data_IF_518471214910
#
_entry.id   IF_518471214910
#
_cell.length_a   1.000
_cell.length_b   1.000
_cell.length_c   1.000
_cell.angle_alpha   90.00
_cell.angle_beta   90.00
_cell.angle_gamma   90.00
#
_symmetry.space_group_name_H-M   'P 1'
#
loop_
_entity.id
_entity.type
_entity.pdbx_description
1 polymer ?
#
# COMPACT_ATOMS: atom_id res chain seq x y z
N UNK A 1 -6.81 25.73 4.37
CA UNK A 1 -5.65 24.88 4.27
C UNK A 1 -5.97 23.89 4.14
N UNK A 2 -5.05 22.85 3.01
CA UNK A 2 -5.19 21.77 2.58
C UNK A 2 -4.40 21.21 3.80
N UNK A 3 -5.48 20.18 3.90
CA UNK A 3 -4.85 18.69 5.12
C UNK A 3 -3.92 18.45 4.54
N UNK A 4 -2.59 18.02 5.39
CA UNK A 4 -1.66 17.52 4.93
C UNK A 4 -1.52 15.92 5.82
N UNK A 5 -1.39 15.23 4.75
CA UNK A 5 -0.91 14.04 4.82
C UNK A 5 -0.43 13.73 6.02
N UNK A 6 -1.12 12.32 6.23
CA UNK A 6 -0.05 11.74 7.92
C UNK A 6 0.50 10.78 7.18
N UNK A 7 0.89 10.07 6.12
CA UNK A 7 1.05 9.19 5.97
C UNK A 7 1.55 8.93 4.60
N UNK A 8 2.67 8.74 3.92
CA UNK A 8 3.23 8.33 2.48
C UNK A 8 3.92 7.18 2.08
N UNK A 9 3.24 6.87 1.37
CA UNK A 9 4.16 5.99 0.74
C UNK A 9 3.89 5.99 -0.99
N UNK A 10 5.59 6.15 -1.83
CA UNK A 10 5.57 6.37 -3.30
C UNK A 10 6.78 5.29 -3.99
N UNK A 11 6.02 4.91 -4.69
CA UNK A 11 6.81 4.36 -5.62
C UNK A 11 6.83 2.44 -4.89
N UNK A 12 6.20 2.20 -4.19
CA UNK A 12 6.16 1.20 -3.40
C UNK A 12 6.31 -0.03 -4.34
N UNK A 13 6.95 -1.03 -4.03
CA UNK A 13 7.13 -2.60 -4.80
C UNK A 13 7.77 -3.76 -3.74
N UNK A 14 7.26 -4.85 -4.17
CA UNK A 14 6.99 -6.07 -3.47
C UNK A 14 7.70 -7.21 -4.31
N UNK A 15 8.66 -7.86 -4.19
CA UNK A 15 8.82 -8.77 -4.53
C UNK A 15 9.46 -10.03 -3.72
N UNK A 16 8.97 -11.03 -3.83
CA UNK A 16 9.53 -12.29 -2.85
C UNK A 16 10.42 -13.04 -3.13
N UNK A 17 11.37 -13.64 -2.12
CA UNK A 17 12.64 -14.37 -3.19
C UNK A 17 12.18 -15.65 -4.30
N UNK A 18 12.78 -15.75 -5.27
CA UNK A 18 12.18 -16.38 -6.09
C UNK A 18 11.54 -15.44 -7.63
N UNK A 19 11.33 -14.34 -7.60
CA UNK A 19 11.29 -13.66 -8.31
C UNK A 19 9.32 -13.71 -8.42
N UNK A 20 9.05 -13.60 -7.60
CA UNK A 20 7.60 -13.52 -7.44
C UNK A 20 7.21 -12.25 -6.88
N UNK A 21 6.87 -11.06 -8.16
CA UNK A 21 6.34 -9.92 -7.84
C UNK A 21 4.58 -9.72 -7.31
N UNK A 22 4.27 -9.26 -6.43
CA UNK A 22 3.30 -8.94 -5.81
C UNK A 22 2.28 -7.76 -6.10
N UNK A 23 3.35 -6.71 -6.16
CA UNK A 23 3.04 -5.12 -6.35
C UNK A 23 3.63 -4.71 -7.35
N UNK A 24 4.10 -3.21 -8.10
CA UNK A 24 5.16 -2.54 -8.02
C UNK A 24 4.78 -1.58 -8.54
N UNK A 25 5.32 -0.38 -8.22
CA UNK A 25 4.96 1.37 -7.87
C UNK A 25 3.35 1.48 -7.70
N UNK A 26 3.19 0.99 -6.23
CA UNK A 26 1.97 1.46 -5.61
C UNK A 26 2.54 3.12 -5.00
N UNK A 27 1.43 3.85 -4.89
CA UNK A 27 1.28 4.84 -4.46
C UNK A 27 0.31 5.43 -2.88
N UNK A 28 0.71 5.73 -1.93
CA UNK A 28 -0.40 5.48 -0.78
C UNK A 28 -0.74 7.19 -0.25
N UNK A 29 -1.24 7.69 0.51
CA UNK A 29 -1.33 8.85 0.91
C UNK A 29 -2.75 8.92 1.72
N UNK A 30 -2.26 9.10 2.73
CA UNK A 30 -3.95 9.27 3.82
C UNK A 30 -3.36 10.74 4.60
N UNK A 31 -5.03 11.23 4.61
CA UNK A 31 -5.18 11.88 5.46
C UNK A 31 -5.56 11.65 6.66
N UNK A 32 -5.59 12.39 7.96
CA UNK A 32 -5.96 12.16 8.79
C UNK A 32 -7.34 12.06 9.30
N UNK A 33 -7.63 10.82 10.26
CA UNK A 33 -8.85 10.29 10.51
C UNK A 33 -9.19 9.53 9.13
N UNK A 34 -8.36 9.23 8.16
CA UNK A 34 -8.85 8.52 7.48
C UNK A 34 -9.67 6.86 7.43
N UNK A 35 -10.43 5.94 7.49
CA UNK A 35 -10.90 4.76 7.15
C UNK A 35 -10.58 4.26 6.29
N UNK A 36 -9.33 2.89 5.55
CA UNK A 36 -9.67 2.95 4.45
C UNK A 36 -9.58 1.53 4.50
N UNK A 37 -10.23 0.28 3.70
CA UNK A 37 -10.41 -0.93 3.14
C UNK A 37 -9.61 -1.60 1.86
N UNK A 38 -8.33 -2.48 1.66
CA UNK A 38 -8.84 -2.55 0.38
C UNK A 38 -8.88 -4.10 0.20
N UNK A 39 -9.34 -3.85 -1.11
CA UNK A 39 -10.23 -4.82 -1.92
C UNK A 39 -9.69 -5.66 -2.45
N UNK A 40 -9.91 -6.86 -3.11
CA UNK A 40 -8.96 -7.46 -3.92
C UNK A 40 -8.82 -8.72 -4.33
N UNK A 41 -9.30 -10.00 -5.14
CA UNK A 41 -8.86 -11.39 -5.10
C UNK A 41 -7.81 -12.12 -3.69
N UNK A 42 -8.18 -13.44 -3.69
CA UNK A 42 -6.77 -14.06 -3.47
C UNK A 42 -5.49 -13.74 -3.77
N UNK A 43 -4.62 -13.90 -2.82
CA UNK A 43 -3.33 -13.62 -3.50
C UNK A 43 -2.62 -12.22 -4.09
N UNK A 44 -3.65 -11.26 -4.37
CA UNK A 44 -3.40 -9.94 -4.69
C UNK A 44 -2.50 -8.73 -3.74
N UNK A 45 -1.74 -9.27 -2.64
CA UNK A 45 -1.14 -8.67 -1.75
C UNK A 45 -1.48 -7.81 -1.16
N UNK A 46 -2.79 -7.69 -0.65
CA UNK A 46 -3.63 -6.98 0.79
C UNK A 46 -2.92 -6.85 1.31
N UNK A 47 -2.85 -8.19 2.29
CA UNK A 47 -2.01 -8.26 3.41
C UNK A 47 -1.18 -7.75 3.81
N UNK A 48 0.32 -8.27 2.23
CA UNK A 48 1.08 -7.34 2.47
C UNK A 48 1.40 -6.36 2.07
N UNK A 49 0.76 -5.64 1.66
CA UNK A 49 0.44 -4.12 1.95
C UNK A 49 -0.16 -3.60 2.97
N UNK A 50 -0.78 -3.74 3.91
CA UNK A 50 -1.17 -3.77 5.23
C UNK A 50 -0.55 -3.47 6.23
N UNK A 51 0.98 -4.51 5.72
CA UNK A 51 1.96 -4.93 6.97
C UNK A 51 3.14 -3.71 6.64
N UNK A 52 2.89 -2.88 5.91
CA UNK A 52 3.64 -2.12 5.48
C UNK A 52 3.96 -0.94 6.31
N UNK A 53 5.28 -0.31 7.32
CA UNK A 53 4.88 0.07 8.52
C UNK A 53 4.84 1.81 7.79
#
# INVERSE_FOLDING_TARGET
>A
MAQQYIFQMQELSKTYPGGKKVFENIWLSFYPDAKIGVVGVNGSGKSTLLKIP
#
